data_IF_809386323827
#
_entry.id   IF_809386323827
#
_cell.length_a   1.000
_cell.length_b   1.000
_cell.length_c   1.000
_cell.angle_alpha   90.00
_cell.angle_beta   90.00
_cell.angle_gamma   90.00
#
_symmetry.space_group_name_H-M   'P 1'
#
loop_
_entity.id
_entity.type
_entity.pdbx_description
1 polymer ?
#
# COMPACT_ATOMS: atom_id res chain seq x y z
N UNK A 1 -18.00 62.78 63.50
CA UNK A 1 -16.79 63.14 62.06
C UNK A 1 -16.36 61.17 61.74
N UNK A 2 -17.71 60.88 60.93
CA UNK A 2 -16.65 59.49 60.54
C UNK A 2 -17.21 59.69 59.13
N UNK A 3 -16.21 59.27 58.33
CA UNK A 3 -15.84 59.24 56.45
C UNK A 3 -16.52 58.02 56.37
N UNK A 4 -17.59 58.81 55.57
CA UNK A 4 -18.05 57.47 53.97
C UNK A 4 -17.54 57.49 53.34
N UNK A 5 -16.27 56.40 52.44
CA UNK A 5 -15.83 56.19 51.52
C UNK A 5 -16.63 55.35 50.26
N UNK A 6 -16.98 55.86 49.76
CA UNK A 6 -17.53 54.91 48.78
C UNK A 6 -16.92 54.22 47.48
N UNK A 7 -17.74 52.94 47.44
CA UNK A 7 -16.84 51.84 46.87
C UNK A 7 -17.30 51.94 45.24
N UNK A 8 -16.65 52.32 44.43
CA UNK A 8 -16.62 51.94 42.95
C UNK A 8 -17.15 50.60 42.72
N UNK A 9 -17.90 50.39 42.13
CA UNK A 9 -18.68 49.12 41.51
C UNK A 9 -17.93 49.66 39.40
N UNK A 10 -16.69 48.49 40.04
CA UNK A 10 -16.11 47.86 38.33
C UNK A 10 -16.67 46.99 37.27
N UNK A 11 -18.03 47.66 36.53
CA UNK A 11 -18.19 47.22 35.37
C UNK A 11 -17.88 46.37 34.41
N UNK A 12 -17.33 44.41 34.53
CA UNK A 12 -16.31 44.31 33.65
C UNK A 12 -17.06 43.60 32.68
N UNK A 13 -16.99 44.23 31.02
CA UNK A 13 -17.37 43.55 29.99
C UNK A 13 -16.78 42.39 29.76
N UNK A 14 -17.71 41.24 29.60
CA UNK A 14 -17.35 39.74 29.10
C UNK A 14 -17.44 40.22 27.61
N UNK A 15 -16.14 40.30 26.88
CA UNK A 15 -15.79 40.02 25.74
C UNK A 15 -16.12 38.65 25.63
N UNK A 16 -17.40 38.36 24.93
CA UNK A 16 -17.20 36.90 24.00
C UNK A 16 -16.48 36.71 23.10
N UNK A 17 -15.34 35.57 23.51
CA UNK A 17 -14.81 34.64 22.60
C UNK A 17 -15.56 34.20 21.36
N UNK A 18 -16.17 34.90 20.71
CA UNK A 18 -16.41 34.15 18.97
C UNK A 18 -15.76 33.25 18.59
N UNK A 19 -15.56 31.94 19.16
CA UNK A 19 -14.77 30.97 18.40
C UNK A 19 -15.32 30.78 17.40
N UNK A 20 -14.53 30.82 16.31
CA UNK A 20 -14.76 30.93 14.23
C UNK A 20 -14.29 29.33 13.91
N UNK A 21 -15.72 28.92 14.32
CA UNK A 21 -15.87 27.50 13.34
C UNK A 21 -14.91 27.48 12.28
N UNK A 22 -14.11 26.32 11.94
CA UNK A 22 -13.61 26.23 10.38
C UNK A 22 -14.33 26.52 9.66
N UNK A 23 -13.63 27.08 8.37
CA UNK A 23 -14.88 27.62 7.37
C UNK A 23 -14.88 26.51 6.54
N UNK A 24 -16.48 26.22 6.46
CA UNK A 24 -16.97 24.80 5.38
C UNK A 24 -16.44 24.76 4.36
N UNK A 25 -15.38 24.41 4.01
CA UNK A 25 -14.75 23.89 2.51
C UNK A 25 -16.21 24.20 1.67
N UNK A 26 -16.39 25.20 0.54
CA UNK A 26 -17.08 25.40 -0.38
C UNK A 26 -17.31 24.20 -1.25
N UNK A 27 -18.40 24.25 -1.96
CA UNK A 27 -18.05 23.01 -3.13
C UNK A 27 -17.37 22.59 -4.02
N UNK A 28 -16.38 21.68 -4.01
CA UNK A 28 -15.47 21.61 -4.30
C UNK A 28 -15.95 21.76 -6.32
N UNK A 29 -14.73 22.55 -6.91
CA UNK A 29 -14.77 23.32 -8.25
C UNK A 29 -13.70 22.20 -9.21
N UNK A 30 -14.98 21.19 -9.78
CA UNK A 30 -14.59 20.06 -10.52
C UNK A 30 -14.15 21.02 -12.05
N UNK A 31 -12.86 20.46 -13.13
CA UNK A 31 -12.52 20.43 -14.12
C UNK A 31 -11.88 19.45 -15.05
N UNK A 32 -11.52 19.53 -15.98
CA UNK A 32 -11.16 18.41 -16.99
C UNK A 32 -9.37 18.14 -16.07
N UNK A 33 -9.15 16.76 -15.71
CA UNK A 33 -7.63 16.12 -15.71
C UNK A 33 -7.17 16.47 -16.92
N UNK A 34 -5.82 17.45 -16.76
CA UNK A 34 -4.87 17.09 -17.87
C UNK A 34 -4.44 15.97 -18.27
N UNK A 35 -4.76 15.32 -19.58
CA UNK A 35 -4.05 14.00 -20.43
C UNK A 35 -4.99 12.72 -19.88
N UNK A 36 -5.93 12.83 -19.09
CA UNK A 36 -7.13 11.72 -18.52
C UNK A 36 -8.32 11.92 -18.92
N UNK A 37 -8.16 11.54 -20.40
CA UNK A 37 -9.68 11.94 -20.71
C UNK A 37 -11.47 11.32 -19.88
N UNK A 38 -12.07 12.12 -19.38
CA UNK A 38 -13.19 11.47 -18.78
C UNK A 38 -13.38 10.99 -17.50
N UNK A 39 -11.73 11.66 -16.95
CA UNK A 39 -11.53 12.03 -15.47
C UNK A 39 -11.74 13.56 -15.44
N UNK A 40 -12.71 13.78 -13.96
CA UNK A 40 -12.79 15.22 -13.28
C UNK A 40 -11.81 15.33 -12.00
N UNK A 41 -11.17 15.92 -12.02
CA UNK A 41 -10.05 16.83 -11.08
C UNK A 41 -10.30 18.02 -10.13
N UNK A 42 -9.89 17.86 -9.27
CA UNK A 42 -10.42 19.03 -8.31
C UNK A 42 -9.11 18.67 -6.92
N UNK A 43 -8.74 19.51 -6.18
CA UNK A 43 -8.40 20.08 -5.23
C UNK A 43 -8.91 20.25 -3.81
N UNK A 44 -8.14 19.44 -2.53
CA UNK A 44 -8.73 19.81 -1.14
C UNK A 44 -7.58 19.84 -0.74
N UNK A 45 -7.72 21.25 0.01
CA UNK A 45 -6.84 21.64 1.13
C UNK A 45 -7.14 21.42 2.56
N UNK A 46 -6.28 20.62 3.27
CA UNK A 46 -6.30 20.19 4.40
C UNK A 46 -5.30 20.80 5.43
N UNK A 47 -4.85 20.54 6.91
CA UNK A 47 -4.11 20.76 8.10
C UNK A 47 -2.80 19.99 7.30
N UNK A 48 -1.25 20.24 7.60
CA UNK A 48 -0.40 19.46 7.05
C UNK A 48 -0.33 18.77 8.77
N UNK A 49 -0.65 19.44 9.88
CA UNK A 49 -0.65 18.85 11.55
C UNK A 49 -1.75 19.07 12.24
N UNK A 50 -2.52 17.67 12.10
CA UNK A 50 -3.73 17.73 12.72
C UNK A 50 -4.00 18.10 13.57
N UNK A 51 -3.10 18.00 14.92
CA UNK A 51 -2.95 18.66 16.26
C UNK A 51 -3.13 20.21 15.87
N UNK A 52 -3.02 21.02 14.94
CA UNK A 52 -2.18 21.93 14.90
C UNK A 52 -3.29 22.73 13.23
N UNK A 53 -4.91 22.14 13.67
CA UNK A 53 -5.70 22.28 12.12
C UNK A 53 -5.78 23.78 11.95
N UNK A 54 -5.39 24.98 12.27
CA UNK A 54 -5.22 26.39 12.35
C UNK A 54 -3.81 27.16 11.32
N UNK A 55 -3.07 25.62 11.69
CA UNK A 55 -1.49 25.84 11.41
C UNK A 55 -1.23 25.69 9.52
N UNK A 56 0.00 25.74 9.14
CA UNK A 56 -0.01 25.57 7.79
C UNK A 56 -0.81 24.07 6.96
N UNK A 57 -1.07 24.58 5.87
CA UNK A 57 -2.17 23.68 5.02
C UNK A 57 -0.97 23.11 3.83
N UNK A 58 -1.74 22.07 3.14
CA UNK A 58 -1.55 21.08 2.28
C UNK A 58 -3.11 20.88 1.39
N UNK A 59 -2.36 20.90 -0.06
CA UNK A 59 -3.31 20.45 -1.46
C UNK A 59 -3.53 19.16 -1.62
N UNK A 60 -4.35 18.39 -1.60
CA UNK A 60 -4.63 17.46 -1.83
C UNK A 60 -4.75 17.35 -3.48
N UNK A 61 -4.61 16.05 -4.46
CA UNK A 61 -4.93 15.97 -5.41
C UNK A 61 -5.67 14.81 -5.89
N UNK A 62 -7.33 15.30 -5.71
CA UNK A 62 -8.82 14.39 -6.01
C UNK A 62 -9.31 14.80 -7.20
N UNK A 63 -9.48 13.39 -7.68
CA UNK A 63 -10.23 13.61 -9.04
C UNK A 63 -11.64 11.95 -9.00
N UNK A 64 -12.49 11.87 -9.65
CA UNK A 64 -13.82 11.93 -10.20
C UNK A 64 -13.91 10.81 -11.25
N UNK A 65 -14.29 9.82 -11.39
CA UNK A 65 -14.91 9.20 -12.29
C UNK A 65 -16.41 9.57 -11.88
N UNK A 66 -17.23 10.04 -12.89
CA UNK A 66 -18.25 10.17 -12.26
C UNK A 66 -19.26 8.65 -12.77
N UNK A 67 -20.39 8.14 -11.72
CA UNK A 67 -21.09 6.95 -11.96
C UNK A 67 -21.38 6.92 -13.49
N UNK A 68 -21.43 6.11 -13.95
CA UNK A 68 -22.02 5.59 -15.34
C UNK A 68 -23.61 5.97 -15.79
N UNK A 69 -24.20 5.89 -14.58
CA UNK A 69 -25.36 5.71 -14.72
C UNK A 69 -25.90 6.81 -13.08
N UNK A 70 -26.21 8.02 -13.65
CA UNK A 70 -26.32 8.88 -12.57
C UNK A 70 -27.71 8.64 -11.80
N UNK A 71 -28.75 7.83 -12.68
CA UNK A 71 -30.05 7.53 -11.37
C UNK A 71 -29.73 6.46 -10.56
N UNK A 72 -28.95 5.71 -10.78
CA UNK A 72 -28.38 4.40 -10.24
C UNK A 72 -27.40 4.99 -8.95
N UNK A 73 -26.47 6.09 -8.96
CA UNK A 73 -25.71 6.49 -8.23
C UNK A 73 -26.09 6.25 -6.46
N UNK A 74 -25.28 5.36 -6.18
CA UNK A 74 -25.38 5.16 -4.35
C UNK A 74 -24.84 6.24 -3.98
N UNK A 75 -23.80 6.34 -3.90
CA UNK A 75 -22.69 7.65 -3.23
C UNK A 75 -21.25 7.30 -4.48
N UNK A 76 -20.38 7.82 -3.16
CA UNK A 76 -18.57 7.95 -3.84
C UNK A 76 -18.08 6.79 -3.16
N UNK A 77 -17.30 5.65 -4.20
CA UNK A 77 -16.39 4.98 -3.94
C UNK A 77 -14.73 5.44 -3.81
N UNK A 78 -14.20 6.03 -2.69
CA UNK A 78 -12.46 6.36 -2.61
C UNK A 78 -11.76 5.05 -2.65
N UNK A 79 -11.11 5.28 -3.61
CA UNK A 79 -10.00 4.16 -4.24
C UNK A 79 -8.54 4.23 -3.67
N UNK A 80 -8.31 3.21 -3.49
CA UNK A 80 -6.42 3.32 -2.79
C UNK A 80 -6.12 2.04 -3.68
N UNK A 81 -4.77 2.38 -4.56
CA UNK A 81 -3.80 1.09 -5.15
C UNK A 81 -2.45 0.58 -4.33
N UNK A 82 -2.83 1.03 -3.08
CA UNK A 82 -1.59 1.13 -1.79
C UNK A 82 0.05 1.10 -2.07
N UNK A 83 0.85 0.59 -2.43
CA UNK A 83 2.11 0.69 -2.41
C UNK A 83 2.69 0.71 -1.06
N UNK A 84 2.70 1.23 -0.43
CA UNK A 84 2.09 2.70 0.21
C UNK A 84 3.55 3.58 -1.14
N UNK A 85 3.27 5.06 -1.72
CA UNK A 85 3.80 5.43 -2.04
C UNK A 85 3.02 5.95 -3.73
N UNK A 86 2.15 4.95 -4.24
CA UNK A 86 2.01 5.23 -5.48
C UNK A 86 0.52 6.79 -5.17
N UNK A 87 0.67 7.41 -6.73
CA UNK A 87 -0.34 8.23 -6.78
C UNK A 87 -1.63 7.58 -6.95
N UNK A 88 -2.32 8.30 -6.43
CA UNK A 88 -4.15 7.91 -6.43
C UNK A 88 -4.68 8.69 -7.28
N UNK A 89 -4.65 9.30 -7.45
CA UNK A 89 -5.27 10.42 -8.04
C UNK A 89 -6.07 9.62 -9.66
N UNK A 90 -5.21 8.74 -10.37
CA UNK A 90 -5.40 8.71 -11.95
C UNK A 90 -5.87 7.21 -11.64
N UNK A 91 -6.11 6.50 -10.43
CA UNK A 91 -6.50 5.63 -10.36
C UNK A 91 -8.35 4.62 -10.49
N UNK A 92 -8.79 6.24 -10.52
CA UNK A 92 -10.23 5.50 -10.77
C UNK A 92 -10.31 5.20 -12.20
N UNK A 93 -9.90 5.52 -13.23
CA UNK A 93 -9.88 4.81 -14.58
C UNK A 93 -8.67 3.50 -14.71
N UNK A 94 -8.11 2.72 -14.09
CA UNK A 94 -7.04 1.88 -14.62
C UNK A 94 -8.10 0.88 -13.32
N UNK A 95 -8.71 0.32 -12.63
CA UNK A 95 -9.11 -0.43 -11.80
C UNK A 95 -10.46 -0.79 -12.62
N UNK A 96 -10.30 -2.30 -12.38
CA UNK A 96 -10.92 -3.25 -13.63
C UNK A 96 -12.05 -3.52 -12.97
N UNK A 97 -13.32 -2.43 -12.41
CA UNK A 97 -14.42 -2.47 -11.94
C UNK A 97 -15.08 -3.38 -12.50
N UNK A 98 -16.19 -4.18 -12.43
CA UNK A 98 -17.08 -4.87 -12.86
C UNK A 98 -18.14 -3.44 -13.32
N UNK A 99 -18.47 -3.18 -14.87
CA UNK A 99 -19.58 -1.83 -15.12
C UNK A 99 -21.03 -2.37 -13.77
N UNK A 100 -21.50 -3.43 -13.50
CA UNK A 100 -22.34 -3.06 -12.00
C UNK A 100 -21.74 -2.05 -10.75
N UNK A 101 -20.84 -1.87 -10.89
CA UNK A 101 -19.78 -0.76 -9.97
C UNK A 101 -19.52 0.21 -10.35
N UNK A 102 -19.28 0.58 -11.71
CA UNK A 102 -19.32 1.53 -12.05
C UNK A 102 -20.65 2.44 -13.02
N UNK A 103 -21.51 1.31 -12.94
CA UNK A 103 -22.73 2.58 -12.94
C UNK A 103 -23.08 3.10 -11.40
N UNK A 104 -23.21 1.99 -10.48
CA UNK A 104 -23.37 2.61 -8.71
C UNK A 104 -22.63 3.73 -8.50
N UNK A 105 -21.30 4.30 -8.51
CA UNK A 105 -20.44 4.60 -7.95
C UNK A 105 -19.70 5.91 -8.57
N UNK A 106 -19.79 7.16 -8.11
CA UNK A 106 -18.59 8.14 -8.41
C UNK A 106 -17.38 7.85 -7.46
N UNK A 107 -16.42 7.13 -9.09
CA UNK A 107 -14.97 6.23 -8.45
C UNK A 107 -14.05 7.80 -8.02
N UNK A 108 -13.28 7.79 -6.85
CA UNK A 108 -13.24 9.30 -6.62
C UNK A 108 -11.77 8.56 -5.77
N UNK A 109 -10.37 9.31 -6.34
CA UNK A 109 -9.58 8.76 -6.45
C UNK A 109 -8.40 10.13 -5.74
N UNK A 110 -7.58 9.43 -5.12
CA UNK A 110 -6.33 10.71 -4.29
C UNK A 110 -5.20 10.55 -4.20
N UNK A 111 -4.33 11.69 -4.48
CA UNK A 111 -2.77 11.43 -3.96
C UNK A 111 -2.80 11.63 -2.53
N UNK A 112 -1.84 10.45 -1.78
CA UNK A 112 -2.40 10.56 -0.53
C UNK A 112 -1.08 11.65 -0.36
N UNK A 113 -1.51 12.43 1.23
CA UNK A 113 -0.26 13.53 1.23
C UNK A 113 1.22 13.30 1.35
N UNK A 114 2.01 13.70 0.56
CA UNK A 114 3.75 14.07 0.40
C UNK A 114 3.75 12.79 -0.73
N UNK A 115 2.76 12.65 -1.28
CA UNK A 115 2.68 11.45 -2.85
C UNK A 115 1.92 12.39 -3.69
N UNK A 116 2.79 12.25 -5.28
CA UNK A 116 1.84 12.77 -6.41
C UNK A 116 1.93 14.22 -6.16
N UNK A 117 1.08 14.68 -6.73
CA UNK A 117 0.21 16.18 -6.77
C UNK A 117 0.00 16.60 -5.78
N UNK A 118 0.27 16.10 -4.31
CA UNK A 118 -0.29 16.04 -2.69
C UNK A 118 0.96 16.45 -2.27
N UNK A 119 1.33 18.00 -2.61
CA UNK A 119 2.21 18.52 -1.37
C UNK A 119 3.83 17.32 -1.34
N UNK A 120 4.26 16.95 -3.03
CA UNK A 120 5.19 15.67 -3.40
C UNK A 120 6.60 15.88 -2.71
N UNK A 121 6.53 14.59 -1.54
CA UNK A 121 7.86 14.78 -1.00
C UNK A 121 8.99 14.30 -1.65
N UNK A 122 10.24 14.67 -1.61
CA UNK A 122 11.39 14.61 -1.67
C UNK A 122 12.78 14.10 -0.79
N UNK A 123 13.52 13.17 -1.79
CA UNK A 123 14.78 12.96 -0.92
C UNK A 123 16.14 13.56 -1.83
N UNK A 124 16.41 13.82 -2.52
CA UNK A 124 17.19 13.93 -3.46
C UNK A 124 18.31 12.51 -3.66
N UNK A 125 17.56 11.75 -4.04
CA UNK A 125 17.76 10.55 -3.85
C UNK A 125 18.32 10.13 -5.75
N UNK A 126 19.34 9.68 -5.89
CA UNK A 126 19.94 9.64 -7.64
C UNK A 126 18.84 7.91 -7.74
N UNK A 127 18.67 7.87 -8.90
CA UNK A 127 18.08 6.62 -9.76
C UNK A 127 18.33 5.39 -8.86
N UNK A 128 19.25 5.37 -8.68
CA UNK A 128 20.28 3.80 -8.30
C UNK A 128 19.30 3.82 -6.89
N UNK A 129 19.75 4.57 -6.15
CA UNK A 129 19.53 5.02 -4.46
C UNK A 129 17.94 4.67 -4.30
N UNK A 130 17.26 5.33 -5.21
CA UNK A 130 15.93 4.78 -5.51
C UNK A 130 14.95 3.34 -5.54
N UNK A 131 16.26 2.68 -6.42
CA UNK A 131 15.90 1.70 -6.64
C UNK A 131 16.22 1.01 -5.56
N UNK A 132 17.67 0.80 -4.79
CA UNK A 132 17.98 0.33 -3.37
C UNK A 132 17.13 0.91 -2.50
N UNK A 133 16.28 1.82 -1.87
CA UNK A 133 15.58 2.48 -0.85
C UNK A 133 14.23 1.51 -1.15
N UNK A 134 13.77 0.60 -2.34
CA UNK A 134 12.79 -0.32 -2.43
C UNK A 134 13.26 -1.99 -2.53
N UNK A 135 14.71 -2.19 -2.87
CA UNK A 135 15.25 -2.98 -3.37
C UNK A 135 16.56 -3.32 -2.80
N UNK A 136 16.91 -3.43 -1.58
CA UNK A 136 18.40 -3.61 -1.05
C UNK A 136 18.84 -4.59 -1.36
N UNK A 137 20.10 -4.31 -1.74
CA UNK A 137 21.13 -6.38 -2.13
C UNK A 137 20.60 -7.13 -1.79
N UNK A 138 20.32 -8.55 -2.09
CA UNK A 138 20.08 -9.91 -1.24
C UNK A 138 21.80 -10.16 -0.66
N UNK A 139 21.65 -9.74 0.90
CA UNK A 139 22.36 -9.99 2.08
C UNK A 139 22.92 -11.94 1.80
N UNK A 140 24.10 -12.48 1.23
CA UNK A 140 25.04 -13.56 1.56
C UNK A 140 25.23 -13.68 3.06
N UNK A 141 25.63 -12.41 3.62
CA UNK A 141 26.44 -13.12 4.66
C UNK A 141 25.55 -11.77 6.14
N UNK A 142 26.04 -12.03 7.63
CA UNK A 142 26.20 -10.59 8.28
C UNK A 142 27.11 -9.16 7.71
N UNK A 143 27.82 -9.81 6.94
CA UNK A 143 28.90 -8.55 6.55
C UNK A 143 27.73 -7.92 5.79
N UNK A 144 27.36 -8.65 4.32
CA UNK A 144 26.45 -8.00 3.79
C UNK A 144 25.17 -6.89 3.78
N UNK A 145 24.70 -7.39 5.48
CA UNK A 145 23.79 -7.11 6.42
C UNK A 145 24.34 -6.14 6.81
N UNK A 146 25.24 -5.55 7.07
CA UNK A 146 26.41 -4.14 7.52
C UNK A 146 26.66 -3.39 6.30
N UNK A 147 26.94 -4.08 5.63
CA UNK A 147 27.19 -2.77 4.57
C UNK A 147 25.47 -2.87 3.83
N UNK A 148 24.68 -3.21 3.81
CA UNK A 148 23.32 -2.65 3.57
C UNK A 148 22.77 -1.65 4.89
N UNK A 149 23.49 -1.74 6.24
CA UNK A 149 23.01 -1.00 7.26
C UNK A 149 23.65 0.40 6.78
N UNK A 150 24.70 0.32 5.98
CA UNK A 150 25.67 1.90 5.96
C UNK A 150 24.32 2.11 4.27
N UNK A 151 23.90 1.79 3.23
CA UNK A 151 23.05 2.47 2.51
C UNK A 151 21.94 2.91 3.28
N UNK A 152 21.62 2.00 4.07
CA UNK A 152 19.84 2.52 4.12
C UNK A 152 20.46 4.10 5.30
N UNK A 153 21.50 3.70 6.25
CA UNK A 153 21.92 5.27 6.82
C UNK A 153 22.08 6.25 5.98
N UNK A 154 22.62 6.09 4.87
CA UNK A 154 23.23 7.11 3.34
C UNK A 154 21.25 7.45 3.53
N UNK A 155 20.56 6.91 2.79
CA UNK A 155 19.16 6.96 1.97
C UNK A 155 18.31 7.99 3.14
N UNK A 156 18.11 7.33 4.16
CA UNK A 156 17.69 7.79 5.54
C UNK A 156 18.17 9.61 5.48
N UNK A 157 19.44 9.62 5.76
CA UNK A 157 20.24 11.20 5.90
C UNK A 157 19.98 12.12 4.93
N UNK A 158 19.69 10.94 3.72
CA UNK A 158 19.46 12.13 2.50
C UNK A 158 18.12 12.71 2.71
N UNK A 159 17.06 11.73 2.94
CA UNK A 159 15.22 12.29 2.82
C UNK A 159 15.35 13.29 4.70
N UNK A 160 15.86 12.48 5.40
CA UNK A 160 15.78 13.80 6.37
C UNK A 160 16.52 15.03 6.49
N UNK A 161 17.55 15.29 5.30
CA UNK A 161 18.34 16.33 5.30
C UNK A 161 17.68 17.10 3.87
N UNK A 162 16.62 17.04 3.13
CA UNK A 162 16.10 17.13 1.94
C UNK A 162 15.02 18.48 2.22
N UNK A 163 14.87 19.37 1.05
CA UNK A 163 14.14 20.59 1.43
C UNK A 163 12.66 20.11 2.11
N UNK A 164 12.05 18.81 1.33
CA UNK A 164 10.79 18.55 1.96
C UNK A 164 10.70 17.40 3.37
N UNK A 165 12.18 17.74 4.05
CA UNK A 165 12.06 16.66 5.08
C UNK A 165 11.17 17.27 6.28
N UNK A 166 10.95 18.28 6.58
CA UNK A 166 9.51 18.70 6.98
C UNK A 166 8.51 18.19 7.38
N UNK A 167 8.21 17.97 5.75
CA UNK A 167 7.05 16.98 5.89
C UNK A 167 6.59 16.02 6.36
N UNK A 168 7.91 14.86 6.49
CA UNK A 168 8.06 13.75 6.65
C UNK A 168 7.50 13.42 7.94
N UNK A 169 7.26 14.31 8.92
CA UNK A 169 6.98 13.81 10.38
C UNK A 169 4.80 14.10 10.29
N UNK A 170 4.70 14.36 9.36
CA UNK A 170 3.01 14.34 8.88
C UNK A 170 2.48 13.50 7.82
N UNK A 171 3.38 12.86 7.20
CA UNK A 171 3.32 11.96 5.84
C UNK A 171 2.83 10.48 6.88
N UNK A 172 1.82 9.80 7.23
CA UNK A 172 1.83 8.82 8.25
C UNK A 172 -0.02 8.22 7.79
N UNK A 173 -0.04 7.05 7.67
CA UNK A 173 -1.40 6.58 7.60
C UNK A 173 -2.53 7.04 8.28
N UNK A 174 -2.11 7.50 9.53
CA UNK A 174 -3.06 7.80 10.22
C UNK A 174 -3.85 9.60 9.92
N UNK A 175 -2.84 10.56 9.71
CA UNK A 175 -2.93 11.85 8.56
C UNK A 175 -3.89 11.78 7.21
N UNK A 176 -3.52 10.50 6.78
CA UNK A 176 -4.00 10.30 5.33
C UNK A 176 -5.54 9.45 5.24
N UNK A 177 -5.49 9.20 6.66
CA UNK A 177 -7.08 8.77 7.37
C UNK A 177 -7.87 10.23 7.50
N UNK A 178 -7.62 10.92 8.35
CA UNK A 178 -8.01 12.23 8.63
C UNK A 178 -8.17 12.97 7.20
N UNK A 179 -7.47 13.08 5.86
CA UNK A 179 -7.84 13.38 4.78
C UNK A 179 -8.53 12.75 4.08
N UNK A 180 -8.64 11.20 4.37
CA UNK A 180 -10.09 10.70 3.33
C UNK A 180 -11.20 11.46 4.60
N UNK A 181 -11.45 11.82 5.41
CA UNK A 181 -12.31 12.26 6.06
C UNK A 181 -13.06 14.45 5.34
N UNK A 182 -11.82 14.49 5.34
CA UNK A 182 -11.58 16.23 4.99
C UNK A 182 -12.29 15.75 3.76
N UNK A 183 -12.14 14.86 2.35
CA UNK A 183 -12.17 14.55 1.00
C UNK A 183 -13.91 14.02 0.95
N UNK A 184 -14.08 13.18 1.88
CA UNK A 184 -15.36 12.92 2.26
C UNK A 184 -16.48 14.58 2.58
N UNK A 185 -16.47 15.55 3.50
CA UNK A 185 -16.61 16.44 3.89
C UNK A 185 -16.69 17.31 2.71
N UNK A 186 -15.47 17.44 1.75
CA UNK A 186 -15.64 18.78 0.75
C UNK A 186 -16.32 17.71 -0.17
N UNK A 187 -16.59 16.59 -0.46
CA UNK A 187 -17.53 15.80 -1.67
C UNK A 187 -18.58 15.96 -1.31
N UNK A 188 -19.09 16.41 0.11
CA UNK A 188 -20.55 16.52 0.73
C UNK A 188 -21.50 15.41 0.92
N UNK A 189 -20.46 14.32 1.19
CA UNK A 189 -21.43 12.87 1.63
C UNK A 189 -21.21 12.22 3.49
N UNK A 190 -22.17 11.92 3.42
CA UNK A 190 -22.22 11.88 5.05
C UNK A 190 -21.13 10.66 5.39
N UNK A 191 -21.36 9.75 4.46
CA UNK A 191 -20.63 9.02 4.33
C UNK A 191 -19.64 8.34 2.72
N UNK A 192 -18.88 7.59 3.14
CA UNK A 192 -17.76 6.92 1.87
C UNK A 192 -18.24 5.53 1.93
N UNK A 193 -18.34 5.31 0.62
CA UNK A 193 -17.74 3.37 0.44
C UNK A 193 -16.55 3.64 0.48
N UNK A 194 -15.54 2.50 0.28
CA UNK A 194 -13.80 2.06 0.66
C UNK A 194 -13.85 1.21 -0.64
N UNK A 195 -12.41 1.20 -1.57
CA UNK A 195 -11.90 0.27 -2.02
C UNK A 195 -10.04 0.08 -1.87
N UNK A 196 -9.50 -0.46 -1.07
CA UNK A 196 -8.17 -0.26 -0.68
C UNK A 196 -7.65 -1.61 -1.29
N UNK A 197 -7.00 -1.37 -2.20
CA UNK A 197 -5.55 -2.55 -1.92
C UNK A 197 -4.46 -2.35 -1.39
N UNK A 198 -3.77 -3.43 -1.00
CA UNK A 198 -2.62 -4.13 -0.57
C UNK A 198 -2.25 -3.09 0.62
N UNK A 199 -1.03 -2.24 1.11
CA UNK A 199 -1.11 -0.86 1.95
C UNK A 199 -2.70 -0.23 2.08
N UNK A 200 -3.34 0.43 1.18
CA UNK A 200 -4.53 0.43 1.27
C UNK A 200 -5.49 -0.16 1.93
N UNK A 201 -5.07 -1.20 2.43
CA UNK A 201 -6.17 -2.26 3.46
C UNK A 201 -5.89 -1.60 4.89
N UNK A 202 -4.58 -1.53 5.19
CA UNK A 202 -4.69 -0.78 6.61
C UNK A 202 -4.62 0.49 6.50
N UNK A 203 -5.10 1.14 5.32
CA UNK A 203 -5.63 2.66 5.60
C UNK A 203 -7.35 2.90 5.67
N UNK A 204 -7.60 1.48 4.65
CA UNK A 204 -9.09 1.54 4.99
C UNK A 204 -9.49 0.94 6.48
N UNK A 205 -8.63 -0.01 7.14
CA UNK A 205 -8.51 0.12 8.64
C UNK A 205 -8.45 0.80 9.91
N UNK A 206 -7.24 1.96 9.83
CA UNK A 206 -7.33 2.81 9.94
C UNK A 206 -9.03 4.01 10.34
N UNK A 207 -8.94 4.24 8.73
CA UNK A 207 -10.22 5.11 8.37
C UNK A 207 -11.31 4.88 9.23
N UNK A 208 -11.60 3.18 8.94
CA UNK A 208 -12.40 2.94 9.50
C UNK A 208 -13.04 2.56 11.45
N UNK A 209 -11.37 2.84 11.73
CA UNK A 209 -11.10 2.70 13.11
C UNK A 209 -11.01 4.31 13.97
N UNK A 210 -10.63 5.13 13.26
CA UNK A 210 -10.46 6.87 13.48
C UNK A 210 -12.17 7.15 13.27
N UNK A 211 -12.81 6.83 12.22
CA UNK A 211 -14.23 7.24 12.13
C UNK A 211 -15.21 6.17 12.30
N UNK A 212 -15.67 5.66 12.58
CA UNK A 212 -16.24 3.93 12.43
C UNK A 212 -17.29 4.48 12.05
N UNK A 213 -18.58 5.73 12.16
CA UNK A 213 -19.64 5.80 11.95
C UNK A 213 -19.83 6.84 10.52
N UNK A 214 -18.33 6.67 9.67
CA UNK A 214 -18.54 7.79 8.02
C UNK A 214 -18.40 6.75 7.58
N UNK A 215 -17.94 5.20 7.81
CA UNK A 215 -17.80 4.38 6.30
C UNK A 215 -19.41 4.16 6.12
N UNK A 216 -19.80 3.43 4.62
CA UNK A 216 -20.71 2.45 4.45
C UNK A 216 -20.06 1.07 3.59
N UNK A 217 -19.40 1.06 2.57
CA UNK A 217 -19.21 0.12 2.63
C UNK A 217 -17.43 -0.24 2.07
N UNK A 218 -16.89 -0.72 2.82
CA UNK A 218 -15.32 -0.99 3.26
C UNK A 218 -15.20 -2.31 2.30
N UNK A 219 -14.01 -2.35 1.44
CA UNK A 219 -13.87 -3.41 0.55
C UNK A 219 -12.14 -3.24 1.02
N UNK A 220 -11.51 -4.20 1.72
CA UNK A 220 -10.33 -4.60 2.26
C UNK A 220 -9.52 -6.05 0.91
N UNK A 221 -8.65 -5.19 -0.02
CA UNK A 221 -8.29 -6.64 -0.77
C UNK A 221 -6.73 -6.86 -0.63
N UNK A 222 -6.46 -7.87 -0.41
CA UNK A 222 -5.24 -8.20 0.19
C UNK A 222 -4.65 -7.62 1.33
N UNK A 223 -4.67 -7.92 2.03
CA UNK A 223 -5.12 -7.44 3.47
C UNK A 223 -3.98 -7.51 4.56
N UNK A 224 -2.83 -6.38 4.36
CA UNK A 224 -2.01 -6.20 5.91
C UNK A 224 -2.23 -6.68 7.05
N UNK A 225 -1.09 -7.10 7.76
CA UNK A 225 -1.78 -7.23 9.23
C UNK A 225 -2.42 -6.26 9.95
N UNK A 226 -2.77 -5.83 11.35
CA UNK A 226 -3.08 -4.83 11.90
C UNK A 226 -2.23 -4.17 12.41
N UNK A 227 -0.76 -4.18 12.06
CA UNK A 227 -0.10 -2.99 12.92
C UNK A 227 0.68 -2.43 11.37
N UNK A 228 0.11 -3.11 10.28
CA UNK A 228 0.45 -2.23 9.53
C UNK A 228 1.68 -2.31 8.05
N UNK A 229 2.36 -1.72 7.68
CA UNK A 229 3.94 -1.95 6.54
C UNK A 229 4.83 -1.78 7.40
N UNK A 230 5.29 -2.93 8.75
CA UNK A 230 6.12 -2.49 9.31
C UNK A 230 7.25 -3.82 8.82
N UNK A 231 8.35 -3.83 9.59
CA UNK A 231 9.16 -4.87 9.60
C UNK A 231 8.93 -6.32 9.34
N UNK A 232 7.95 -6.77 10.38
CA UNK A 232 7.60 -8.02 10.42
C UNK A 232 6.57 -8.37 8.94
N UNK A 233 5.53 -7.18 8.65
CA UNK A 233 4.99 -7.39 7.08
C UNK A 233 5.67 -7.65 6.18
N UNK A 234 6.94 -6.90 5.93
CA UNK A 234 8.00 -7.54 5.48
C UNK A 234 8.56 -8.50 5.22
N UNK A 235 8.96 -8.99 6.25
CA UNK A 235 9.89 -10.51 6.55
C UNK A 235 8.55 -11.41 6.18
N UNK A 236 7.47 -11.42 6.56
CA UNK A 236 6.45 -12.10 6.09
C UNK A 236 6.37 -12.57 4.36
N UNK A 237 6.74 -11.51 3.40
CA UNK A 237 7.25 -11.62 2.16
C UNK A 237 7.74 -12.95 1.65
N UNK A 238 9.20 -13.20 2.33
CA UNK A 238 9.85 -14.21 2.22
C UNK A 238 8.94 -15.61 2.21
N UNK A 239 7.86 -15.90 3.28
CA UNK A 239 6.81 -16.52 3.59
C UNK A 239 5.26 -16.65 2.21
N UNK A 240 5.57 -15.47 1.80
CA UNK A 240 4.58 -15.52 0.91
C UNK A 240 5.26 -15.62 -0.59
N UNK A 241 6.27 -15.61 -0.73
CA UNK A 241 7.19 -15.87 -2.13
C UNK A 241 7.62 -17.02 -2.15
N UNK A 242 7.73 -17.84 -0.81
CA UNK A 242 7.57 -19.24 -1.07
C UNK A 242 6.21 -20.33 -1.14
N UNK A 243 5.24 -19.83 -0.99
CA UNK A 243 4.27 -20.02 -0.65
C UNK A 243 3.67 -20.05 -2.11
N UNK A 244 3.85 -19.18 -3.14
CA UNK A 244 3.37 -18.64 -4.12
C UNK A 244 4.17 -19.16 -5.11
N UNK A 245 5.73 -19.32 -4.85
CA UNK A 245 6.23 -20.34 -6.32
C UNK A 245 5.94 -21.81 -6.86
N UNK A 246 4.97 -22.29 -6.07
CA UNK A 246 4.72 -23.37 -6.59
C UNK A 246 3.67 -23.46 -7.68
N UNK A 247 3.19 -22.23 -7.95
CA UNK A 247 2.01 -22.20 -8.98
C UNK A 247 2.98 -22.17 -10.23
N UNK A 248 4.32 -20.85 -9.69
CA UNK A 248 4.65 -20.36 -11.52
C UNK A 248 5.31 -21.50 -11.85
N UNK A 249 5.90 -22.71 -10.90
CA UNK A 249 6.65 -23.87 -10.92
C UNK A 249 6.08 -24.68 -11.71
N UNK A 250 4.56 -24.72 -10.99
CA UNK A 250 3.44 -25.77 -11.49
C UNK A 250 3.00 -25.13 -13.35
N UNK A 251 3.09 -23.91 -13.49
CA UNK A 251 3.15 -23.28 -14.92
C UNK A 251 4.26 -23.78 -15.85
N UNK A 252 5.09 -23.14 -15.42
CA UNK A 252 6.86 -23.09 -16.57
C UNK A 252 6.62 -24.87 -16.94
N UNK A 253 6.63 -25.56 -16.00
CA UNK A 253 6.41 -27.08 -15.92
C UNK A 253 5.27 -28.02 -17.11
N UNK A 254 4.48 -27.41 -16.87
CA UNK A 254 3.50 -27.73 -17.97
C UNK A 254 3.85 -27.09 -19.38
N UNK A 255 4.75 -25.50 -19.29
CA UNK A 255 5.57 -24.87 -21.17
C UNK A 255 6.18 -25.52 -21.05
N UNK A 256 7.43 -26.74 -20.54
CA UNK A 256 8.92 -26.85 -20.73
C UNK A 256 8.95 -26.65 -22.29
N UNK A 257 7.72 -27.42 -22.98
CA UNK A 257 8.29 -27.65 -24.26
C UNK A 257 8.50 -26.23 -25.17
N UNK A 258 8.04 -24.86 -24.02
CA UNK A 258 8.12 -23.58 -24.61
C UNK A 258 9.47 -22.98 -24.40
N UNK A 259 9.49 -22.69 -22.95
CA UNK A 259 10.57 -22.26 -22.14
C UNK A 259 11.94 -23.20 -21.83
N UNK A 260 11.93 -24.42 -21.61
CA UNK A 260 12.68 -25.07 -21.25
C UNK A 260 13.49 -25.05 -19.99
N UNK A 261 12.65 -24.79 -19.06
CA UNK A 261 12.88 -24.34 -17.63
C UNK A 261 12.97 -25.46 -16.73
N UNK A 262 12.30 -26.97 -17.18
CA UNK A 262 12.53 -27.99 -16.36
C UNK A 262 10.83 -28.84 -16.58
N UNK A 263 10.78 -30.02 -16.77
CA UNK A 263 9.37 -30.56 -16.81
C UNK A 263 8.77 -30.98 -15.81
N UNK A 264 9.37 -30.27 -14.73
CA UNK A 264 8.50 -30.56 -13.30
C UNK A 264 8.40 -29.45 -12.39
N UNK A 265 7.37 -29.26 -11.37
CA UNK A 265 8.15 -27.74 -10.49
C UNK A 265 9.33 -28.41 -9.71
N UNK A 266 9.67 -29.26 -9.45
CA UNK A 266 10.82 -29.68 -8.92
C UNK A 266 11.80 -29.14 -9.81
N UNK A 267 11.87 -29.62 -10.80
CA UNK A 267 13.40 -28.96 -11.75
C UNK A 267 13.32 -27.64 -12.16
N UNK A 268 12.01 -26.61 -12.17
CA UNK A 268 11.74 -25.08 -12.10
C UNK A 268 12.48 -24.73 -10.81
N UNK A 269 11.93 -25.34 -9.96
CA UNK A 269 12.62 -25.07 -8.70
C UNK A 269 14.31 -24.95 -8.21
N UNK A 270 14.90 -26.49 -8.96
CA UNK A 270 16.09 -25.97 -8.90
C UNK A 270 17.00 -25.00 -9.88
N UNK A 271 15.87 -24.77 -11.07
CA UNK A 271 16.38 -23.97 -11.82
C UNK A 271 16.47 -22.36 -11.44
N UNK A 272 15.41 -21.88 -10.22
CA UNK A 272 15.62 -20.95 -9.82
C UNK A 272 16.49 -20.47 -9.13
N UNK A 273 17.61 -21.51 -8.47
CA UNK A 273 18.39 -21.64 -7.88
C UNK A 273 19.81 -21.38 -8.42
N UNK A 274 19.96 -22.23 -9.34
CA UNK A 274 20.78 -22.43 -10.36
C UNK A 274 21.25 -20.55 -10.94
N UNK A 275 20.11 -20.26 -11.38
CA UNK A 275 19.93 -18.95 -11.90
C UNK A 275 20.01 -18.16 -10.92
N UNK A 276 19.51 -18.24 -10.12
CA UNK A 276 19.73 -16.83 -8.45
C UNK A 276 21.43 -17.51 -8.01
N UNK A 277 22.22 -18.32 -7.96
CA UNK A 277 23.45 -19.01 -7.71
C UNK A 277 24.79 -17.95 -8.83
N UNK A 278 24.14 -18.67 -9.96
CA UNK A 278 25.11 -18.05 -11.27
C UNK A 278 25.20 -16.78 -11.03
N UNK A 279 23.63 -15.79 -11.11
CA UNK A 279 24.15 -13.96 -11.42
C UNK A 279 24.33 -13.54 -10.11
N UNK A 280 24.55 -13.73 -8.61
CA UNK A 280 25.29 -13.83 -7.36
C UNK A 280 26.68 -13.83 -7.73
N UNK A 281 27.07 -15.00 -9.05
CA UNK A 281 28.67 -14.89 -9.28
C UNK A 281 29.23 -14.06 -10.07
N UNK A 282 28.05 -14.35 -11.04
CA UNK A 282 28.44 -13.43 -12.37
C UNK A 282 27.12 -12.26 -12.74
N UNK A 283 26.66 -11.15 -12.38
CA UNK A 283 26.12 -10.65 -13.21
C UNK A 283 26.22 -10.59 -14.69
N UNK A 284 25.26 -10.64 -15.37
CA UNK A 284 24.87 -10.61 -17.00
C UNK A 284 24.02 -9.58 -17.22
N UNK A 285 24.77 -8.81 -18.47
CA UNK A 285 23.84 -7.28 -18.75
C UNK A 285 23.04 -6.41 -18.22
N UNK A 286 23.98 -6.35 -16.96
CA UNK A 286 23.27 -5.40 -15.58
C UNK A 286 22.55 -6.30 -14.72
N UNK A 287 22.02 -7.31 -14.84
CA UNK A 287 21.22 -8.17 -14.12
C UNK A 287 22.11 -9.25 -12.84
N UNK A 288 22.22 -8.71 -11.92
CA UNK A 288 22.22 -9.45 -10.72
C UNK A 288 21.09 -10.28 -10.21
N UNK A 289 21.98 -11.74 -9.51
CA UNK A 289 21.09 -12.37 -8.24
C UNK A 289 20.11 -11.21 -6.97
N UNK A 290 20.47 -10.06 -6.81
CA UNK A 290 19.25 -9.32 -6.14
C UNK A 290 18.27 -8.60 -7.52
N UNK A 291 18.68 -8.24 -8.76
CA UNK A 291 17.69 -8.12 -9.63
C UNK A 291 16.47 -9.29 -9.98
N UNK A 292 17.06 -10.35 -10.32
CA UNK A 292 17.02 -11.69 -10.53
C UNK A 292 15.66 -12.00 -9.40
N UNK A 293 15.95 -12.00 -8.22
CA UNK A 293 15.13 -12.48 -7.25
C UNK A 293 13.94 -11.40 -7.03
N UNK A 294 14.06 -10.02 -6.88
CA UNK A 294 13.09 -8.55 -7.09
C UNK A 294 12.46 -8.88 -8.18
N UNK A 295 12.90 -9.31 -9.29
CA UNK A 295 11.79 -9.42 -10.37
C UNK A 295 11.06 -10.11 -10.66
N UNK A 296 11.87 -11.39 -9.82
CA UNK A 296 10.61 -12.88 -10.01
C UNK A 296 9.93 -12.87 -8.78
N UNK A 297 10.07 -11.94 -7.49
CA UNK A 297 8.86 -11.77 -6.46
C UNK A 297 7.99 -10.70 -6.99
N UNK A 298 8.48 -9.67 -7.92
CA UNK A 298 7.20 -9.03 -8.42
C UNK A 298 6.37 -9.63 -8.98
N UNK A 299 6.96 -10.18 -10.24
CA UNK A 299 6.18 -11.06 -11.33
C UNK A 299 5.08 -12.32 -10.65
N UNK A 300 5.69 -12.85 -9.49
CA UNK A 300 4.51 -14.15 -9.26
C UNK A 300 3.39 -13.43 -8.65
N UNK A 301 3.23 -12.11 -8.54
CA UNK A 301 2.22 -11.64 -7.56
C UNK A 301 0.66 -11.80 -8.90
N UNK A 302 1.02 -11.87 -10.19
CA UNK A 302 -0.32 -12.27 -11.20
C UNK A 302 0.44 -13.64 -11.95
N UNK A 303 -0.86 -14.01 -11.91
CA UNK A 303 -0.90 -15.13 -12.90
C UNK A 303 -0.53 -14.91 -14.59
N UNK A 304 -1.09 -13.80 -14.54
CA UNK A 304 -1.11 -13.12 -16.16
C UNK A 304 0.55 -12.32 -16.62
N UNK A 305 1.64 -12.38 -15.51
CA UNK A 305 3.18 -12.02 -15.63
C UNK A 305 3.73 -13.43 -15.80
N UNK A 306 3.15 -14.48 -15.65
CA UNK A 306 3.42 -16.07 -15.72
C UNK A 306 4.35 -16.50 -17.16
N UNK A 307 3.93 -16.09 -18.28
CA UNK A 307 4.52 -16.47 -19.64
C UNK A 307 5.55 -15.40 -19.97
N UNK A 308 5.69 -13.78 -19.05
CA UNK A 308 6.68 -13.13 -18.98
C UNK A 308 8.00 -13.55 -18.65
N UNK A 309 7.51 -13.51 -17.02
CA UNK A 309 8.60 -14.34 -16.44
C UNK A 309 9.28 -15.83 -16.63
N UNK A 310 8.57 -16.53 -17.04
CA UNK A 310 8.93 -17.97 -17.99
C UNK A 310 9.63 -17.29 -19.25
N UNK A 311 9.83 -16.55 -19.90
CA UNK A 311 10.35 -16.04 -20.89
C UNK A 311 11.81 -15.28 -20.58
N UNK A 312 11.46 -14.63 -19.43
CA UNK A 312 13.12 -13.59 -18.90
C UNK A 312 13.40 -14.69 -18.55
N UNK A 313 13.20 -16.30 -17.64
CA UNK A 313 14.20 -16.96 -17.56
C UNK A 313 14.97 -18.18 -18.12
N UNK A 314 14.21 -18.02 -19.37
CA UNK A 314 14.18 -18.79 -20.38
C UNK A 314 15.83 -17.93 -21.42
N UNK A 315 15.51 -16.92 -21.57
CA UNK A 315 16.78 -16.03 -21.97
C UNK A 315 18.28 -16.23 -21.31
N UNK A 316 17.71 -15.76 -19.77
CA UNK A 316 18.38 -16.00 -18.85
C UNK A 316 19.11 -17.21 -18.97
N UNK A 317 18.63 -17.85 -19.37
CA UNK A 317 19.07 -19.80 -19.08
C UNK A 317 19.68 -19.68 -20.48
N UNK A 318 19.20 -19.24 -21.47
CA UNK A 318 20.08 -19.61 -22.88
C UNK A 318 21.58 -18.18 -23.49
N UNK A 319 21.56 -17.35 -22.04
CA UNK A 319 22.31 -16.06 -21.86
C UNK A 319 22.19 -15.31 -23.17
N UNK A 320 21.07 -15.08 -23.54
CA UNK A 320 20.00 -14.07 -24.54
C UNK A 320 20.16 -12.94 -24.00
N UNK A 321 20.28 -11.39 -25.02
CA UNK A 321 19.92 -10.48 -24.10
C UNK A 321 18.52 -10.42 -23.57
N UNK A 322 18.66 -9.79 -22.69
CA UNK A 322 16.65 -9.32 -22.27
C UNK A 322 16.45 -8.48 -22.88
N UNK A 323 15.15 -8.31 -23.11
CA UNK A 323 14.31 -7.07 -24.03
C UNK A 323 14.45 -6.00 -22.82
N UNK A 324 14.68 -4.60 -23.14
CA UNK A 324 14.89 -3.56 -22.62
C UNK A 324 14.39 -3.16 -21.13
N UNK A 325 13.48 -4.35 -20.40
CA UNK A 325 13.09 -3.94 -19.21
C UNK A 325 14.31 -4.09 -18.36
N UNK A 326 15.49 -4.30 -18.20
CA UNK A 326 16.40 -4.42 -17.55
C UNK A 326 16.94 -3.05 -17.25
N UNK A 327 16.81 -2.54 -18.46
CA UNK A 327 17.24 -0.85 -18.52
C UNK A 327 16.39 0.00 -18.87
N UNK A 328 14.93 -0.23 -18.40
CA UNK A 328 14.16 1.42 -18.25
C UNK A 328 14.86 1.76 -16.78
N UNK A 329 14.89 3.41 -16.99
CA UNK A 329 14.97 4.16 -15.75
C UNK A 329 13.47 4.02 -15.70
N UNK A 330 13.03 3.33 -13.84
CA UNK A 330 12.36 3.50 -13.32
C UNK A 330 11.47 4.65 -13.33
N UNK A 331 10.56 4.75 -14.59
CA UNK A 331 9.34 5.90 -14.84
C UNK A 331 9.10 6.07 -14.19
N UNK A 332 8.62 7.33 -12.90
CA UNK A 332 8.00 7.49 -11.80
C UNK A 332 8.50 6.63 -10.41
N UNK A 333 9.05 5.81 -10.46
CA UNK A 333 10.15 5.14 -9.06
C UNK A 333 10.69 6.32 -8.27
N UNK A 334 11.05 7.31 -9.45
CA UNK A 334 11.32 8.34 -8.67
C UNK A 334 10.61 9.02 -7.33
N UNK A 335 9.24 9.36 -7.34
CA UNK A 335 8.14 9.48 -6.43
C UNK A 335 8.26 8.72 -5.74
N UNK A 336 7.76 7.22 -6.44
CA UNK A 336 7.12 6.15 -5.43
C UNK A 336 8.17 5.76 -4.41
N UNK A 337 9.29 5.94 -4.73
CA UNK A 337 10.59 5.22 -3.27
C UNK A 337 10.60 5.94 -1.94
N UNK A 338 9.77 7.14 -2.30
CA UNK A 338 10.56 8.46 -1.67
C UNK A 338 8.95 8.30 -0.68
N UNK A 339 7.62 8.03 -1.51
CA UNK A 339 6.37 8.01 -0.79
C UNK A 339 6.39 6.76 0.27
N UNK A 340 6.88 5.90 -0.42
CA UNK A 340 7.13 4.67 -0.28
C UNK A 340 7.75 4.95 1.59
N UNK A 341 9.26 5.16 1.15
CA UNK A 341 9.44 5.40 2.21
C UNK A 341 9.33 6.03 3.43
N UNK A 342 8.78 7.80 3.35
CA UNK A 342 7.93 8.26 4.26
C UNK A 342 7.31 8.10 4.99
N UNK A 343 5.73 7.05 3.89
CA UNK A 343 4.90 6.29 4.90
C UNK A 343 5.11 5.03 5.73
N UNK A 344 5.99 4.11 5.31
CA UNK A 344 6.15 2.77 6.06
C UNK A 344 7.21 3.45 7.47
N UNK A 345 8.41 4.37 7.14
CA UNK A 345 9.15 4.78 8.32
C UNK A 345 8.21 5.82 9.57
N UNK A 346 7.40 6.62 8.78
CA UNK A 346 6.76 7.36 9.31
C UNK A 346 5.43 6.80 10.61
N UNK A 347 4.87 5.51 10.20
CA UNK A 347 3.47 4.99 10.46
C UNK A 347 4.68 3.91 11.74
N UNK A 348 5.90 3.61 12.02
CA UNK A 348 6.21 2.40 12.67
C UNK A 348 7.72 2.74 12.98
N UNK A 349 8.04 2.10 14.45
CA UNK A 349 9.36 2.24 15.07
C UNK A 349 10.00 1.25 14.43
N UNK A 350 11.10 0.98 13.57
CA UNK A 350 11.59 -0.07 13.32
C UNK A 350 13.04 -0.57 13.92
N UNK A 351 13.55 -1.52 14.44
CA UNK A 351 14.22 -1.56 14.97
C UNK A 351 15.77 -1.12 14.82
N UNK A 352 16.65 -0.76 15.20
CA UNK A 352 17.87 0.19 15.07
C UNK A 352 19.10 -0.51 14.67
N UNK A 353 19.35 -1.84 15.96
CA UNK A 353 20.35 -2.44 15.88
C UNK A 353 20.49 -3.67 14.69
N UNK A 354 21.64 -3.63 14.14
CA UNK A 354 22.11 -3.89 12.40
C UNK A 354 21.94 -5.46 13.30
N UNK A 355 22.44 -5.75 14.67
CA UNK A 355 22.44 -6.97 15.09
C UNK A 355 21.13 -7.74 14.70
N UNK A 356 19.72 -7.18 14.99
CA UNK A 356 18.66 -7.56 14.84
C UNK A 356 18.23 -7.97 13.65
N UNK A 357 18.62 -7.34 12.39
CA UNK A 357 18.67 -7.73 11.02
C UNK A 357 19.68 -9.12 10.52
N UNK A 358 20.85 -8.57 11.00
CA UNK A 358 21.27 -9.73 10.90
C UNK A 358 21.17 -11.49 11.26
N UNK A 359 20.54 -11.65 12.37
CA UNK A 359 19.60 -12.27 13.04
C UNK A 359 18.11 -12.89 12.22
N UNK A 360 17.88 -11.88 11.57
CA UNK A 360 16.62 -12.03 11.12
C UNK A 360 16.69 -12.76 9.66
N UNK A 361 17.45 -11.93 9.12
CA UNK A 361 18.44 -13.03 7.15
C UNK A 361 18.53 -14.24 7.92
N UNK A 362 19.68 -14.11 9.12
CA UNK A 362 19.96 -15.82 9.33
C UNK A 362 18.42 -16.67 9.16
N UNK A 363 17.98 -16.06 10.28
CA UNK A 363 16.73 -16.96 10.50
C UNK A 363 16.08 -17.31 9.40
N UNK A 364 15.47 -16.02 9.10
CA UNK A 364 14.59 -16.18 7.76
C UNK A 364 14.91 -16.65 6.20
N UNK A 365 16.45 -16.74 5.88
CA UNK A 365 17.03 -17.70 5.01
C UNK A 365 17.04 -19.12 4.88
N UNK A 366 17.16 -19.53 6.19
CA UNK A 366 16.87 -20.75 6.56
C UNK A 366 15.10 -20.89 6.46
N UNK A 367 14.65 -20.46 7.13
CA UNK A 367 12.83 -20.96 6.55
C UNK A 367 12.68 -20.60 4.85
N UNK A 368 12.99 -19.31 4.75
CA UNK A 368 12.27 -19.37 3.42
C UNK A 368 13.60 -18.80 2.40
N UNK A 369 14.17 -20.14 2.00
CA UNK A 369 15.71 -19.87 1.14
C UNK A 369 15.47 -19.25 -0.11
N UNK A 370 14.30 -19.09 -1.10
CA UNK A 370 13.97 -17.98 -1.95
C UNK A 370 14.39 -16.63 -1.67
N UNK A 371 13.75 -15.76 -1.00
CA UNK A 371 13.32 -14.89 -0.91
C UNK A 371 13.38 -14.18 0.73
N UNK A 372 13.44 -14.83 1.52
CA UNK A 372 13.44 -14.59 3.44
C UNK A 372 14.23 -13.74 3.74
N UNK A 373 15.66 -13.94 3.50
CA UNK A 373 17.08 -13.19 3.65
C UNK A 373 16.85 -12.01 3.08
N UNK A 374 16.47 -11.40 1.53
CA UNK A 374 16.30 -10.41 1.37
C UNK A 374 15.00 -9.53 1.81
N UNK A 375 13.66 -10.12 2.05
CA UNK A 375 12.45 -9.45 2.81
C UNK A 375 13.18 -9.13 4.63
N UNK A 376 13.99 -9.84 4.79
CA UNK A 376 14.13 -9.62 6.71
C UNK A 376 16.06 -8.74 6.54
N UNK A 377 15.67 -8.21 5.20
CA UNK A 377 17.12 -7.11 5.10
C UNK A 377 17.28 -5.56 5.81
N UNK A 378 18.09 -5.03 6.61
CA UNK A 378 17.75 -3.88 7.01
C UNK A 378 17.78 -3.04 6.10
N UNK A 379 16.75 -1.57 6.52
CA UNK A 379 16.08 -0.65 5.52
C UNK A 379 16.46 0.68 6.28
N UNK A 380 16.04 1.50 4.98
CA UNK A 380 16.28 3.08 5.46
C UNK A 380 15.62 3.29 6.63
N UNK A 381 14.13 2.95 6.98
CA UNK A 381 13.53 2.89 8.64
C UNK A 381 14.07 2.53 9.90
N UNK A 382 15.49 2.19 9.36
CA UNK A 382 16.24 1.26 10.67
C UNK A 382 16.73 2.84 10.94
N UNK A 383 17.08 4.38 10.23
CA UNK A 383 17.85 5.24 10.86
C UNK A 383 16.72 6.17 10.54
N UNK A 384 15.47 6.13 10.54
CA UNK A 384 14.61 7.15 10.71
C UNK A 384 14.21 7.30 11.75
N UNK A 385 13.69 8.98 11.78
CA UNK A 385 13.30 9.56 13.35
C UNK A 385 11.77 8.76 13.54
N UNK A 386 11.59 8.87 14.77
CA UNK A 386 10.77 8.04 15.37
C UNK A 386 9.09 8.96 14.67
N UNK A 387 8.19 7.87 14.90
CA UNK A 387 7.17 8.96 14.72
C UNK A 387 6.81 10.07 15.92
N UNK A 388 5.84 10.83 15.15
CA UNK A 388 5.70 11.36 16.12
C UNK A 388 3.85 11.62 16.69
N UNK A 389 3.45 10.51 16.00
CA UNK A 389 1.80 10.07 16.58
C UNK A 389 1.78 9.09 17.07
N UNK A 390 1.39 8.68 18.17
CA UNK A 390 1.23 6.98 17.66
C UNK A 390 0.64 6.14 16.88
N UNK A 391 0.78 5.12 16.62
CA UNK A 391 0.26 3.99 15.68
C UNK A 391 -1.42 3.91 16.03
N UNK A 392 -2.07 4.25 15.43
CA UNK A 392 -3.59 3.94 15.62
C UNK A 392 -3.61 1.75 15.87
N UNK A 393 -4.56 1.69 16.69
CA UNK A 393 -4.50 0.11 17.30
C UNK A 393 -5.82 -0.07 16.02
N UNK A 394 -5.81 -0.77 15.36
CA UNK A 394 -7.03 -1.35 14.85
C UNK A 394 -8.19 -1.97 15.65
N UNK A 395 -9.42 -1.99 15.80
CA UNK A 395 -10.80 -2.69 16.91
C UNK A 395 -11.69 -2.92 15.91
N UNK A 396 -12.35 -3.60 16.58
CA UNK A 396 -13.77 -4.31 16.29
C UNK A 396 -14.73 -3.31 16.29
N UNK A 397 -14.39 -2.03 16.30
CA UNK A 397 -15.30 -1.40 17.03
C UNK A 397 -16.61 -0.41 15.83
N UNK A 398 -17.75 0.11 15.71
CA UNK A 398 -18.93 0.38 15.00
C UNK A 398 -19.41 -0.30 13.80
N UNK A 399 -20.38 -0.32 12.65
CA UNK A 399 -21.50 -0.58 11.84
C UNK A 399 -20.34 -2.36 11.28
N UNK A 400 -20.75 -3.44 10.66
CA UNK A 400 -20.38 -4.34 10.78
C UNK A 400 -20.39 -3.86 8.89
N UNK A 401 -19.78 -3.88 8.14
CA UNK A 401 -19.31 -2.86 6.89
C UNK A 401 -17.66 -3.11 6.66
N UNK A 402 -17.23 -4.33 6.47
CA UNK A 402 -15.74 -3.78 5.93
C UNK A 402 -16.07 -5.75 5.83
N UNK A 403 -15.48 -5.77 4.34
CA UNK A 403 -15.06 -6.71 3.78
C UNK A 403 -14.31 -6.93 2.95
N UNK A 404 -13.34 -8.08 3.95
CA UNK A 404 -12.05 -8.30 3.71
C UNK A 404 -11.55 -9.33 2.47
N UNK A 405 -11.23 -9.35 1.30
CA UNK A 405 -10.86 -10.37 0.46
C UNK A 405 -9.49 -10.79 0.23
N UNK A 406 -9.39 -11.59 -0.22
CA UNK A 406 -8.19 -12.16 0.08
C UNK A 406 -7.73 -13.73 -0.54
N UNK A 407 -6.65 -14.18 -1.26
CA UNK A 407 -5.77 -14.92 -1.67
C UNK A 407 -5.17 -15.79 -0.88
N UNK A 408 -5.24 -16.84 -0.78
CA UNK A 408 -4.49 -17.97 -0.02
C UNK A 408 -3.25 -17.91 -0.44
N UNK A 409 -2.81 -18.04 -1.15
CA UNK A 409 -1.23 -17.61 -1.86
C UNK A 409 -0.76 -16.44 -2.46
N UNK A 410 -1.21 -15.91 -1.73
CA UNK A 410 -0.91 -14.15 -1.50
C UNK A 410 0.16 -14.15 -1.36
N UNK A 411 1.42 -13.25 -2.11
CA UNK A 411 3.10 -13.70 -2.15
C UNK A 411 3.11 -12.39 -1.12
N UNK A 412 2.44 -11.03 -1.46
CA UNK A 412 3.14 -9.47 -0.83
C UNK A 412 2.32 -8.91 0.50
N UNK A 413 0.77 -9.72 0.83
CA UNK A 413 0.06 -9.48 2.06
C UNK A 413 -0.34 -11.11 2.03
N UNK A 414 0.46 -11.78 2.94
CA UNK A 414 0.36 -13.33 2.89
C UNK A 414 -0.86 -13.51 4.42
N UNK A 415 -1.10 -14.45 4.08
CA UNK A 415 -2.91 -14.97 4.56
C UNK A 415 -2.62 -14.67 6.49
N UNK A 416 -2.11 -15.27 6.80
CA UNK A 416 -1.44 -14.95 8.33
C UNK A 416 -1.96 -13.70 8.52
N UNK A 417 -0.79 -12.77 8.16
CA UNK A 417 -1.30 -10.96 7.96
C UNK A 417 -2.75 -10.74 8.30
N UNK A 418 -3.18 -11.47 6.75
CA UNK A 418 -4.71 -10.81 6.89
C UNK A 418 -5.91 -11.16 7.88
N UNK A 419 -5.95 -12.40 8.20
CA UNK A 419 -6.32 -13.18 9.39
C UNK A 419 -6.37 -12.32 10.83
N UNK A 420 -4.95 -11.56 11.20
CA UNK A 420 -4.96 -11.05 12.16
C UNK A 420 -6.08 -9.63 11.84
N UNK A 421 -6.07 -8.98 10.96
CA UNK A 421 -6.42 -7.76 10.52
C UNK A 421 -7.26 -8.07 11.04
N UNK A 422 -8.45 -9.57 10.31
CA UNK A 422 -9.74 -10.14 10.41
C UNK A 422 -9.95 -10.06 12.00
N UNK A 423 -8.87 -10.74 12.84
CA UNK A 423 -9.10 -10.62 13.90
C UNK A 423 -9.46 -9.25 15.22
N UNK A 424 -8.75 -8.66 14.33
CA UNK A 424 -8.81 -7.55 15.31
C UNK A 424 -10.08 -6.70 14.67
N UNK A 425 -10.83 -6.66 13.81
CA UNK A 425 -12.19 -6.22 12.85
C UNK A 425 -13.23 -6.64 13.58
N UNK A 426 -12.87 -7.88 14.23
CA UNK A 426 -14.02 -8.43 15.54
C UNK A 426 -15.05 -8.81 14.20
N UNK A 427 -16.58 -8.14 14.93
CA UNK A 427 -17.76 -8.27 14.24
C UNK A 427 -18.04 -7.35 13.32
N UNK A 428 -16.86 -6.39 12.87
CA UNK A 428 -17.42 -5.47 12.35
C UNK A 428 -16.97 -6.32 10.74
N UNK A 429 -16.39 -6.93 10.43
CA UNK A 429 -15.26 -7.69 9.48
C UNK A 429 -15.93 -8.85 9.38
N UNK A 430 -16.50 -9.22 7.85
CA UNK A 430 -16.39 -10.52 6.90
C UNK A 430 -15.05 -10.65 6.05
N UNK A 431 -14.39 -11.86 6.13
CA UNK A 431 -13.90 -12.52 5.20
C UNK A 431 -14.10 -13.52 4.05
N UNK A 432 -13.52 -12.81 2.70
CA UNK A 432 -13.87 -13.93 1.72
C UNK A 432 -12.60 -14.29 1.63
N UNK A 433 -12.44 -15.82 1.76
CA UNK A 433 -10.75 -16.16 1.17
C UNK A 433 -11.09 -16.89 -0.70
N UNK A 434 -9.67 -17.13 -1.18
CA UNK A 434 -10.10 -17.66 -2.32
C UNK A 434 -9.08 -18.65 -2.42
N UNK A 435 -8.98 -19.74 -3.02
CA UNK A 435 -8.37 -21.10 -2.96
C UNK A 435 -7.48 -20.29 -4.72
N UNK A 436 -6.60 -19.46 -4.77
CA UNK A 436 -6.01 -18.40 -5.72
C UNK A 436 -4.41 -18.06 -5.08
N UNK A 437 -3.77 -18.00 -6.31
CA UNK A 437 -2.32 -17.07 -6.00
C UNK A 437 -2.64 -15.73 -6.48
N UNK A 438 -1.78 -14.70 -6.04
CA UNK A 438 -1.75 -13.87 -6.64
C UNK A 438 -1.70 -12.70 -5.36
N UNK A 439 -1.61 -11.54 -5.70
CA UNK A 439 -1.64 -10.03 -5.44
C UNK A 439 -2.72 -9.20 -5.69
N UNK A 440 -3.75 -9.20 -4.67
CA UNK A 440 -5.26 -8.63 -5.42
C UNK A 440 -6.09 -9.64 -6.12
N UNK A 441 -7.27 -9.34 -5.12
CA UNK A 441 -7.96 -10.82 -5.75
C UNK A 441 -9.51 -10.32 -6.51
N UNK A 442 -9.72 -9.39 -6.24
CA UNK A 442 -10.72 -8.88 -6.68
C UNK A 442 -10.87 -7.97 -8.40
N UNK A 443 -11.34 -8.68 -9.19
CA UNK A 443 -10.95 -7.93 -10.35
C UNK A 443 -9.92 -8.64 -11.51
N UNK A 444 -8.78 -9.36 -10.38
CA UNK A 444 -7.28 -9.17 -11.20
C UNK A 444 -7.36 -11.02 -11.03
N UNK A 445 -8.29 -11.66 -10.33
CA UNK A 445 -8.38 -13.43 -10.32
C UNK A 445 -10.20 -13.75 -11.43
N UNK A 446 -9.31 -14.92 -11.95
CA UNK A 446 -10.61 -15.50 -12.43
C UNK A 446 -11.61 -16.44 -11.37
N UNK A 447 -11.61 -16.20 -9.99
CA UNK A 447 -12.37 -16.82 -8.97
C UNK A 447 -13.85 -16.11 -9.04
N UNK A 448 -14.90 -16.45 -9.75
CA UNK A 448 -16.20 -16.17 -9.93
C UNK A 448 -16.62 -16.21 -8.73
N UNK A 449 -16.78 -16.86 -7.34
CA UNK A 449 -17.08 -16.44 -6.17
C UNK A 449 -16.86 -15.30 -6.00
N UNK A 450 -15.55 -15.43 -5.53
CA UNK A 450 -14.84 -14.14 -4.85
C UNK A 450 -15.55 -13.13 -5.65
N UNK A 451 -15.38 -12.86 -6.65
CA UNK A 451 -15.50 -11.67 -7.70
C UNK A 451 -17.49 -11.01 -7.75
N UNK A 452 -18.32 -12.14 -7.24
CA UNK A 452 -19.49 -12.38 -7.25
C UNK A 452 -19.96 -11.58 -6.62
N UNK A 453 -19.54 -11.99 -4.99
CA UNK A 453 -19.06 -11.92 -4.06
C UNK A 453 -19.24 -10.50 -3.72
N UNK A 454 -17.70 -10.39 -3.94
CA UNK A 454 -17.03 -8.52 -3.33
C UNK A 454 -18.35 -7.66 -4.43
N UNK A 455 -18.70 -7.97 -5.75
CA UNK A 455 -19.58 -7.22 -6.42
C UNK A 455 -21.04 -7.54 -5.53
N UNK A 456 -21.72 -7.85 -5.37
CA UNK A 456 -22.99 -7.92 -4.89
C UNK A 456 -22.38 -7.34 -2.80
N UNK A 457 -21.65 -7.40 -2.63
CA UNK A 457 -21.88 -6.56 -1.37
C UNK A 457 -21.62 -5.26 -2.08
N UNK A 458 -20.47 -4.89 -2.45
CA UNK A 458 -20.43 -3.33 -3.17
C UNK A 458 -22.03 -2.62 -3.72
N UNK A 459 -22.37 -3.59 -4.42
CA UNK A 459 -23.56 -3.16 -5.44
C UNK A 459 -24.83 -2.84 -4.46
N UNK A 460 -25.05 -4.45 -3.93
CA UNK A 460 -26.00 -5.29 -3.44
C UNK A 460 -26.14 -4.24 -1.72
N UNK A 461 -25.46 -4.44 -1.20
CA UNK A 461 -25.17 -4.50 0.48
C UNK A 461 -25.10 -5.79 0.67
N UNK A 462 -24.75 -6.35 0.13
CA UNK A 462 -25.36 -8.18 0.83
C UNK A 462 -23.79 -8.60 1.50
N UNK A 463 -24.00 -8.30 2.90
CA UNK A 463 -22.69 -8.80 3.80
C UNK A 463 -22.82 -9.67 3.87
N UNK A 464 -21.77 -10.89 4.03
CA UNK A 464 -21.72 -12.16 4.06
C UNK A 464 -22.48 -12.36 5.79
N UNK A 465 -22.96 -13.53 5.94
CA UNK A 465 -23.17 -13.81 7.43
C UNK A 465 -22.21 -14.36 8.19
N UNK A 466 -21.48 -14.94 7.84
CA UNK A 466 -19.55 -15.49 8.08
C UNK A 466 -18.83 -15.15 7.01
N UNK A 467 -17.62 -15.49 7.42
CA UNK A 467 -16.39 -15.85 7.21
C UNK A 467 -16.61 -16.61 5.57
N UNK A 468 -16.41 -16.41 4.26
CA UNK A 468 -16.46 -17.45 3.37
C UNK A 468 -15.36 -18.02 2.43
N UNK A 469 -15.35 -19.16 2.11
CA UNK A 469 -14.11 -19.79 1.67
C UNK A 469 -15.00 -19.87 -0.14
N UNK A 470 -13.85 -19.38 -0.85
CA UNK A 470 -14.33 -19.88 -2.50
C UNK A 470 -13.15 -20.82 -3.03
N UNK A 471 -13.55 -22.25 -3.23
CA UNK A 471 -12.94 -23.09 -3.73
C UNK A 471 -12.08 -22.54 -5.06
N UNK A 472 -11.41 -23.29 -5.78
CA UNK A 472 -10.03 -22.72 -6.83
C UNK A 472 -11.54 -22.92 -8.26
N UNK A 473 -10.95 -21.87 -9.36
CA UNK A 473 -11.84 -22.18 -10.09
C UNK A 473 -11.24 -23.91 -10.91
N UNK A 474 -12.24 -24.25 -11.42
CA UNK A 474 -12.22 -25.42 -12.17
C UNK A 474 -11.55 -24.63 -13.15
N UNK A 475 -10.62 -25.39 -13.82
CA UNK A 475 -9.17 -24.90 -15.55
C UNK A 475 -10.27 -25.42 -16.48
#
# INVERSE_FOLDING_TARGET
MRKIMPIALAVAALAGVVSAAPASAGPLRWGACPGEPGLECSTVTVPLDYRHPEGPTIDLAVSRLSAAKPDKRRGVLLVNPGGPGLAGAHVPQLLPFPQAVRDSYDIVGFDPRGIGASAGLTCGLNDADKALATNPPYPHSSADVAKSAELAQRIAKQCTSSETAGLLPFVTTANTARDMDRIREALGEAKVSYYGESYGTYLGAVYTTLFPDRSDRVVLDSSLPPEGYDVEALRAQGMGFQQRFPDFAGFAAKHDQDYHLGATPAAVTAKYYELAERLDRKPESGFDGTAFRGFTSGDIRNDASFPELATYWHLLDTHQPLPGAAAKPAGDRGSFAVGYLGVICGDSQWPTSVRTYQRNVEIDQARYPMYGAYAANVRACAYWPAPVEQKVRITGNGPADVLMVQNLRDPATPLPGALRTRWALGSRARMVTADQGGHVAYGAGANKCLNDTTTAYLVGGNFPARDRFCPAERS
#
